data_IF_461644213202
#
_entry.id   IF_461644213202
#
_cell.length_a   1.000
_cell.length_b   1.000
_cell.length_c   1.000
_cell.angle_alpha   90.00
_cell.angle_beta   90.00
_cell.angle_gamma   90.00
#
_symmetry.space_group_name_H-M   'P 1'
#
loop_
_entity.id
_entity.type
_entity.pdbx_description
1 polymer ?
#
# COMPACT_ATOMS: atom_id res chain seq x y z
N UNK A 1 -25.12 48.72 20.10
CA UNK A 1 -25.72 47.04 19.87
C UNK A 1 -24.60 46.29 20.42
N UNK A 2 -24.96 45.65 21.25
CA UNK A 2 -23.72 44.63 22.50
C UNK A 2 -23.88 43.48 21.85
N UNK A 3 -22.77 42.75 21.17
CA UNK A 3 -22.21 41.64 20.42
C UNK A 3 -22.45 40.33 21.70
N UNK A 4 -23.68 39.67 21.21
CA UNK A 4 -23.96 38.98 22.49
C UNK A 4 -22.89 37.33 22.26
N UNK A 5 -21.51 37.81 23.06
CA UNK A 5 -20.26 37.05 23.35
C UNK A 5 -20.34 35.92 23.39
N UNK A 6 -21.33 34.80 23.96
CA UNK A 6 -21.44 33.51 23.81
C UNK A 6 -21.66 32.85 22.74
N UNK A 7 -21.70 32.67 21.69
CA UNK A 7 -22.29 32.49 20.23
C UNK A 7 -21.02 32.42 19.29
N UNK A 8 -20.11 33.32 19.33
CA UNK A 8 -19.01 33.37 18.97
C UNK A 8 -17.78 32.38 19.37
N UNK A 9 -17.57 32.29 20.61
CA UNK A 9 -16.94 30.80 21.22
C UNK A 9 -17.75 29.76 20.66
N UNK A 10 -18.81 29.35 20.82
CA UNK A 10 -19.32 28.14 20.56
C UNK A 10 -18.76 27.94 18.91
N UNK A 11 -19.44 28.99 18.04
CA UNK A 11 -18.51 28.35 16.66
C UNK A 11 -17.26 28.37 16.34
N UNK A 12 -16.04 28.56 17.12
CA UNK A 12 -14.73 28.54 17.02
C UNK A 12 -14.34 27.13 18.21
N UNK A 13 -15.46 26.48 18.75
CA UNK A 13 -15.28 25.14 19.14
C UNK A 13 -15.68 24.21 17.99
N UNK A 14 -16.95 24.89 17.47
CA UNK A 14 -17.14 23.38 16.36
C UNK A 14 -16.58 23.85 15.11
N UNK A 15 -15.57 25.37 14.48
CA UNK A 15 -14.87 24.49 13.57
C UNK A 15 -13.57 23.83 14.32
N UNK A 16 -12.99 23.85 15.55
CA UNK A 16 -11.73 23.14 15.64
C UNK A 16 -11.96 21.29 15.93
N UNK A 17 -13.71 21.32 15.96
CA UNK A 17 -13.83 19.79 15.84
C UNK A 17 -13.64 19.52 14.60
N UNK A 18 -13.88 19.94 13.44
CA UNK A 18 -14.04 19.11 11.79
C UNK A 18 -12.70 18.70 11.44
N UNK A 19 -11.15 19.26 12.00
CA UNK A 19 -9.88 18.76 11.43
C UNK A 19 -9.55 18.00 11.39
N UNK A 20 -9.92 16.99 12.62
CA UNK A 20 -9.61 15.51 13.03
C UNK A 20 -10.19 14.29 12.39
N UNK A 21 -10.78 14.44 11.55
CA UNK A 21 -10.83 13.25 10.58
C UNK A 21 -10.00 13.25 9.44
N UNK A 22 -8.60 13.50 9.88
CA UNK A 22 -7.45 12.57 8.56
C UNK A 22 -7.46 10.81 8.59
N UNK A 23 -8.12 10.57 8.21
CA UNK A 23 -7.95 8.94 7.67
C UNK A 23 -6.33 8.78 7.66
N UNK A 24 -5.98 7.77 8.60
CA UNK A 24 -4.83 7.28 8.65
C UNK A 24 -4.54 6.32 7.04
N UNK A 25 -3.95 6.57 6.36
CA UNK A 25 -3.92 5.87 5.15
C UNK A 25 -3.21 4.42 5.95
N UNK A 26 -4.31 3.49 5.12
CA UNK A 26 -4.03 1.88 5.31
C UNK A 26 -3.09 0.96 4.94
N UNK A 27 -3.66 -0.04 4.55
CA UNK A 27 -2.42 -1.75 4.01
C UNK A 27 -3.41 -1.85 2.98
N UNK A 28 -2.88 -1.93 1.76
CA UNK A 28 -3.74 -2.35 0.47
C UNK A 28 -5.38 -3.74 1.20
N UNK A 29 -4.42 -4.34 2.15
CA UNK A 29 -5.50 -5.39 2.49
C UNK A 29 -6.59 -4.88 3.76
N UNK A 30 -6.62 -3.65 4.13
CA UNK A 30 -7.27 -2.78 4.53
C UNK A 30 -8.47 -2.11 3.82
N UNK A 31 -8.41 -2.27 2.37
CA UNK A 31 -9.23 -2.01 1.69
C UNK A 31 -10.41 -3.22 0.20
N UNK A 32 -10.90 -3.83 1.00
CA UNK A 32 -11.64 -5.11 0.15
C UNK A 32 -11.73 -4.91 -1.32
N UNK A 33 -11.71 -5.82 -2.09
CA UNK A 33 -12.53 -5.60 -3.33
C UNK A 33 -11.94 -4.62 -4.35
N UNK A 34 -10.39 -4.52 -4.07
CA UNK A 34 -9.48 -3.40 -5.12
C UNK A 34 -8.22 -4.30 -5.73
N UNK A 35 -8.26 -3.32 -6.72
CA UNK A 35 -7.10 -4.27 -7.48
C UNK A 35 -6.03 -3.47 -7.33
N UNK A 36 -4.88 -3.55 -6.91
CA UNK A 36 -3.47 -2.75 -6.96
C UNK A 36 -2.41 -3.28 -8.03
N UNK A 37 -1.86 -2.02 -8.85
CA UNK A 37 -1.08 -2.41 -10.25
C UNK A 37 -0.22 -1.64 -9.51
N UNK A 38 1.30 -1.92 -9.75
CA UNK A 38 2.40 -1.23 -9.92
C UNK A 38 2.18 -0.48 -11.35
N UNK A 39 2.86 0.98 -10.82
CA UNK A 39 2.99 2.21 -12.31
C UNK A 39 4.00 1.81 -13.27
N UNK A 40 5.40 1.14 -12.72
CA UNK A 40 6.06 0.68 -13.82
C UNK A 40 5.23 -0.95 -14.33
N UNK A 41 4.29 -1.58 -14.49
CA UNK A 41 3.43 -2.63 -15.02
C UNK A 41 3.41 -3.95 -14.55
N UNK A 42 4.76 -3.79 -13.88
CA UNK A 42 5.77 -5.18 -13.45
C UNK A 42 5.01 -5.98 -12.24
N UNK A 43 4.35 -5.33 -11.44
CA UNK A 43 3.61 -6.16 -10.36
C UNK A 43 2.06 -5.76 -10.31
N UNK A 44 0.90 -6.84 -10.05
CA UNK A 44 -0.20 -6.39 -9.61
C UNK A 44 -0.77 -7.95 -8.72
N UNK A 45 -1.69 -7.35 -7.96
CA UNK A 45 -2.30 -7.80 -6.95
C UNK A 45 -3.86 -7.79 -6.80
N UNK A 46 -5.35 -8.40 -6.43
CA UNK A 46 -6.26 -7.94 -5.47
C UNK A 46 -6.34 -8.11 -4.41
N UNK A 47 -7.52 -7.81 -3.82
CA UNK A 47 -7.68 -8.07 -2.43
C UNK A 47 -8.79 -8.06 -2.42
N UNK A 48 -9.18 -9.99 -1.84
CA UNK A 48 -11.02 -10.08 -2.15
C UNK A 48 -12.16 -9.51 -0.60
N UNK A 49 -13.04 -9.84 -0.97
CA UNK A 49 -13.91 -9.24 0.15
C UNK A 49 -13.27 -9.35 1.40
N UNK A 50 -12.57 -10.33 2.00
CA UNK A 50 -12.09 -10.65 3.25
C UNK A 50 -10.89 -10.01 3.50
N UNK A 51 -10.29 -9.33 2.81
CA UNK A 51 -9.12 -8.62 3.41
C UNK A 51 -7.97 -9.37 2.48
N UNK A 52 -8.04 -10.30 1.64
CA UNK A 52 -7.03 -11.19 1.67
C UNK A 52 -6.27 -11.13 0.21
N UNK A 53 -4.91 -11.27 0.16
CA UNK A 53 -4.37 -10.74 -1.13
C UNK A 53 -4.74 -12.21 -2.43
N UNK A 54 -4.86 -11.76 -3.12
CA UNK A 54 -5.16 -12.89 -4.50
C UNK A 54 -4.66 -12.44 -5.87
N UNK A 55 -4.80 -13.58 -6.59
CA UNK A 55 -4.06 -13.32 -8.23
C UNK A 55 -2.64 -12.55 -8.30
N UNK A 56 -1.84 -12.33 -7.55
CA UNK A 56 -0.32 -11.53 -7.28
C UNK A 56 0.82 -12.38 -8.22
N UNK A 57 0.63 -11.24 -8.63
CA UNK A 57 1.66 -11.67 -10.13
C UNK A 57 3.24 -10.90 -10.50
N UNK A 58 4.12 -11.11 -10.54
CA UNK A 58 5.57 -10.15 -10.86
C UNK A 58 5.82 -10.32 -12.50
N UNK A 59 6.49 -9.81 -13.41
CA UNK A 59 6.94 -9.83 -14.52
C UNK A 59 8.92 -10.17 -14.13
N UNK A 60 9.45 -11.38 -14.58
CA UNK A 60 10.94 -11.26 -14.21
C UNK A 60 11.61 -10.49 -15.08
N UNK A 61 13.01 -10.70 -14.62
CA UNK A 61 14.03 -9.93 -15.01
C UNK A 61 13.96 -10.85 -16.84
N UNK A 62 13.30 -11.82 -17.19
CA UNK A 62 13.20 -12.34 -18.63
C UNK A 62 11.98 -11.99 -18.93
N UNK A 63 10.90 -11.26 -18.72
CA UNK A 63 9.43 -10.81 -19.16
C UNK A 63 8.25 -11.52 -18.62
N UNK A 64 8.95 -12.53 -17.98
CA UNK A 64 7.74 -13.81 -17.64
C UNK A 64 7.16 -13.68 -16.52
N UNK A 65 5.83 -13.50 -16.60
CA UNK A 65 4.69 -13.50 -15.38
C UNK A 65 4.82 -14.52 -14.58
N UNK A 66 5.62 -14.44 -13.00
CA UNK A 66 5.47 -15.52 -12.21
C UNK A 66 4.32 -14.99 -11.20
N UNK A 67 3.85 -16.29 -10.25
CA UNK A 67 2.83 -15.75 -9.65
C UNK A 67 3.87 -15.72 -8.44
N UNK A 68 3.09 -14.67 -7.03
CA UNK A 68 4.24 -14.20 -6.11
C UNK A 68 2.56 -13.98 -4.93
N UNK A 69 3.18 -14.35 -3.76
CA UNK A 69 2.85 -14.28 -2.15
C UNK A 69 3.12 -12.98 -2.29
N UNK A 70 2.35 -12.20 -1.65
CA UNK A 70 2.29 -10.72 -1.09
C UNK A 70 2.20 -10.65 0.51
N UNK A 71 2.68 -10.33 1.54
CA UNK A 71 2.56 -10.59 3.17
C UNK A 71 2.96 -9.21 3.90
N UNK A 72 2.09 -8.31 3.82
CA UNK A 72 1.84 -6.97 4.24
C UNK A 72 2.65 -7.05 5.95
N UNK A 73 3.65 -6.88 6.41
CA UNK A 73 3.55 -6.80 7.74
C UNK A 73 2.73 -5.99 8.91
N UNK A 74 2.80 -6.09 10.31
CA UNK A 74 1.61 -5.20 10.42
C UNK A 74 2.17 -3.33 10.49
N UNK A 75 1.05 -2.62 11.03
CA UNK A 75 1.49 -0.98 10.41
C UNK A 75 2.05 -0.74 11.47
N UNK A 76 3.09 -1.27 12.47
CA UNK A 76 4.11 0.07 13.03
C UNK A 76 5.48 -0.42 12.02
N UNK A 77 5.64 -1.70 11.82
CA UNK A 77 6.75 -1.98 10.37
C UNK A 77 7.11 -1.28 9.39
N UNK A 78 5.74 -1.41 8.85
CA UNK A 78 5.40 -0.74 7.20
C UNK A 78 5.98 -1.37 6.31
N UNK A 79 6.13 -2.73 6.31
CA UNK A 79 6.92 -3.70 5.66
C UNK A 79 6.14 -4.57 4.54
N UNK A 80 6.45 -4.42 3.33
CA UNK A 80 5.55 -6.14 2.88
C UNK A 80 6.93 -6.73 2.41
N UNK A 81 6.47 -8.36 2.08
CA UNK A 81 7.53 -9.06 0.94
C UNK A 81 6.55 -9.57 0.32
N UNK A 82 7.39 -9.83 -0.90
CA UNK A 82 7.15 -10.92 -2.27
C UNK A 82 7.79 -12.14 -2.43
N UNK A 83 7.19 -13.01 -2.51
CA UNK A 83 7.82 -14.26 -2.25
C UNK A 83 7.45 -15.16 -4.02
N UNK A 84 8.10 -15.43 -4.40
CA UNK A 84 8.31 -16.24 -5.74
C UNK A 84 7.03 -17.85 -5.50
N UNK A 85 6.38 -18.28 -5.91
CA UNK A 85 5.50 -19.29 -5.84
C UNK A 85 5.99 -20.92 -7.11
N UNK A 86 6.83 -19.89 -7.74
CA UNK A 86 7.57 -21.06 -9.04
C UNK A 86 8.21 -21.86 -8.29
N UNK A 87 8.68 -22.28 -7.17
CA UNK A 87 9.24 -23.32 -6.31
C UNK A 87 10.85 -22.85 -6.57
N UNK A 88 10.82 -21.21 -7.40
CA UNK A 88 12.53 -20.78 -6.89
C UNK A 88 12.64 -19.63 -5.45
N UNK A 89 13.08 -19.93 -4.80
CA UNK A 89 13.56 -19.09 -3.44
C UNK A 89 14.54 -17.89 -3.94
N UNK A 90 13.14 -16.94 -4.37
CA UNK A 90 13.09 -15.65 -5.05
C UNK A 90 12.17 -14.61 -4.08
N UNK A 91 12.84 -13.61 -3.35
CA UNK A 91 11.65 -13.08 -2.92
C UNK A 91 12.55 -11.38 -2.61
N UNK A 92 11.72 -10.06 -2.50
CA UNK A 92 11.72 -9.12 -2.59
C UNK A 92 11.17 -8.52 -1.20
N UNK A 93 11.50 -7.57 -0.78
CA UNK A 93 10.93 -7.19 0.63
C UNK A 93 11.44 -5.50 0.76
N UNK A 94 10.57 -4.17 0.93
CA UNK A 94 10.79 -3.10 1.42
C UNK A 94 9.85 -2.27 2.56
N UNK A 95 9.99 -1.42 2.72
CA UNK A 95 9.46 -0.68 3.65
C UNK A 95 8.11 0.25 2.47
N UNK A 96 7.14 0.36 3.11
CA UNK A 96 5.80 1.19 3.04
C UNK A 96 5.81 2.52 3.22
N UNK A 97 5.48 3.23 2.18
CA UNK A 97 4.37 4.62 2.56
C UNK A 97 3.01 4.02 1.97
N UNK A 98 1.82 3.82 2.64
CA UNK A 98 0.88 4.62 2.45
C UNK A 98 -0.17 5.73 2.11
N UNK A 99 -0.49 5.80 1.23
CA UNK A 99 -2.08 6.98 0.91
C UNK A 99 -3.13 6.25 0.71
N UNK A 100 -4.22 7.09 0.82
CA UNK A 100 -5.42 6.96 0.48
C UNK A 100 -5.99 5.61 -0.73
N UNK A 101 -5.70 6.29 -1.88
CA UNK A 101 -5.54 5.17 -3.44
C UNK A 101 -4.18 4.70 -3.77
N UNK A 102 -3.20 5.06 -3.50
CA UNK A 102 -1.59 4.76 -3.64
C UNK A 102 -0.53 4.20 -2.17
N UNK A 103 0.24 3.31 -2.31
CA UNK A 103 1.29 3.09 -1.67
C UNK A 103 2.94 2.57 -2.26
N UNK A 104 3.74 3.10 -1.65
CA UNK A 104 5.07 3.13 -2.26
C UNK A 104 5.00 1.93 -1.36
N UNK A 105 6.32 1.43 -2.14
CA UNK A 105 7.77 0.10 -1.53
C UNK A 105 9.02 1.28 -2.03
N UNK A 106 9.76 1.27 -0.52
CA UNK A 106 11.34 1.29 -1.06
C UNK A 106 11.87 -0.06 -0.82
N UNK A 107 11.97 -0.57 -1.64
CA UNK A 107 12.89 -2.00 -1.70
C UNK A 107 14.09 -2.09 -0.43
N UNK A 108 14.25 -2.77 0.16
CA UNK A 108 15.07 -2.73 1.00
C UNK A 108 16.61 -4.10 0.84
N UNK A 109 15.73 -5.36 0.42
CA UNK A 109 15.90 -6.46 0.32
C UNK A 109 15.69 -7.40 -1.17
N UNK A 110 16.43 -7.61 -1.80
CA UNK A 110 16.58 -8.31 -2.85
C UNK A 110 17.28 -9.74 -2.61
N UNK A 111 16.53 -11.11 -3.00
CA UNK A 111 17.27 -12.28 -3.10
C UNK A 111 17.15 -13.05 -4.59
N UNK A 112 17.89 -13.34 -5.41
CA UNK A 112 18.21 -14.45 -6.12
C UNK A 112 17.47 -12.66 -7.55
N UNK A 113 18.56 -13.37 -9.03
CA UNK A 113 18.47 -12.52 -10.12
C UNK A 113 17.24 -12.28 -10.47
N UNK A 114 15.75 -13.37 -10.09
CA UNK A 114 14.98 -13.10 -10.87
C UNK A 114 13.95 -11.85 -10.75
N UNK A 115 14.55 -10.92 -9.42
CA UNK A 115 13.54 -9.85 -9.26
C UNK A 115 14.51 -8.49 -9.28
N UNK A 116 15.81 -8.69 -9.32
CA UNK A 116 17.23 -7.77 -9.22
C UNK A 116 17.06 -6.53 -10.01
N UNK A 117 15.57 -6.79 -10.84
CA UNK A 117 15.96 -5.51 -12.24
C UNK A 117 14.76 -4.81 -11.67
N UNK A 118 14.18 -4.84 -10.42
CA UNK A 118 13.33 -4.47 -9.83
C UNK A 118 13.92 -2.58 -9.83
N UNK A 119 13.23 -1.61 -9.89
CA UNK A 119 13.96 -0.16 -9.15
C UNK A 119 13.34 -0.31 -7.52
N UNK A 120 14.55 0.70 -7.37
CA UNK A 120 14.51 1.09 -5.86
C UNK A 120 12.96 1.23 -5.33
N UNK A 121 12.31 2.02 -5.94
CA UNK A 121 11.40 2.62 -5.23
C UNK A 121 10.11 2.00 -6.30
N UNK A 122 8.98 1.53 -5.78
CA UNK A 122 8.03 0.99 -6.53
C UNK A 122 6.62 1.73 -6.05
N UNK A 123 5.90 2.12 -6.77
CA UNK A 123 4.57 3.18 -6.52
C UNK A 123 3.33 2.26 -7.62
N UNK A 124 2.58 1.65 -6.58
CA UNK A 124 1.62 0.84 -6.38
C UNK A 124 0.37 2.20 -6.23
N UNK A 125 -0.93 1.90 -7.28
CA UNK A 125 -2.26 3.01 -7.19
C UNK A 125 -3.43 1.48 -7.10
N UNK A 126 -4.25 1.73 -6.77
CA UNK A 126 -6.21 1.43 -6.32
C UNK A 126 -6.43 1.39 -7.68
N UNK A 127 -7.21 0.64 -8.13
CA UNK A 127 -8.18 0.67 -9.26
C UNK A 127 -9.49 0.27 -8.70
#
# INVERSE_FOLDING_TARGET
MKIKTPFLLLFIALVLFVSACGSEAKRPVDYPDTEWKCEDGNIAFSVNADGKVENASLANAKGETVKVSVVFSDIADKKVSFYSEDGKESYFSGSCTYGEDTFTVTVSDVYNSDFSHLPPRLVFTSK
#
